data_IF_092914181621
#
_entry.id   IF_092914181621
#
_cell.length_a   1.000
_cell.length_b   1.000
_cell.length_c   1.000
_cell.angle_alpha   90.00
_cell.angle_beta   90.00
_cell.angle_gamma   90.00
#
_symmetry.space_group_name_H-M   'P 1'
#
loop_
_entity.id
_entity.type
_entity.pdbx_description
1 polymer ?
#
# COMPACT_ATOMS: atom_id res chain seq x y z
N UNK A 1 4.53 25.42 -0.22
CA UNK A 1 5.56 24.68 -0.61
C UNK A 1 4.87 23.60 0.13
N UNK A 2 4.95 22.89 1.45
CA UNK A 2 4.53 22.14 2.36
C UNK A 2 3.14 21.41 1.61
N UNK A 3 2.16 22.48 1.68
CA UNK A 3 0.56 22.88 1.55
C UNK A 3 0.33 22.10 -0.08
N UNK A 4 0.73 22.42 -0.91
CA UNK A 4 1.24 21.89 -2.55
C UNK A 4 1.63 20.24 -2.54
N UNK A 5 2.99 20.12 -1.39
CA UNK A 5 3.15 19.01 -1.76
C UNK A 5 2.31 17.90 -0.87
N UNK A 6 1.79 18.10 0.21
CA UNK A 6 0.66 17.09 0.84
C UNK A 6 -0.21 17.15 -0.19
N UNK A 7 -0.90 18.16 -0.82
CA UNK A 7 -2.48 17.83 -1.57
C UNK A 7 -2.18 16.93 -2.91
N UNK A 8 -1.12 17.30 -3.56
CA UNK A 8 -0.67 16.41 -4.86
C UNK A 8 0.17 15.14 -4.34
N UNK A 9 0.73 14.78 -3.09
CA UNK A 9 1.17 13.53 -2.67
C UNK A 9 -0.02 12.40 -2.36
N UNK A 10 -0.97 13.15 -1.46
CA UNK A 10 -2.12 12.70 -0.65
C UNK A 10 -3.53 12.55 -1.19
N UNK A 11 -3.20 13.50 -2.03
CA UNK A 11 -5.18 14.04 -2.85
C UNK A 11 -5.13 13.78 -3.89
N UNK A 12 -4.20 14.09 -4.70
CA UNK A 12 -4.40 13.98 -6.14
C UNK A 12 -3.26 12.71 -7.02
N UNK A 13 -2.60 11.97 -5.80
CA UNK A 13 -2.20 10.42 -5.79
C UNK A 13 -3.22 9.51 -5.77
N UNK A 14 -3.99 9.02 -6.67
CA UNK A 14 -4.73 7.83 -7.09
C UNK A 14 -3.87 6.80 -6.68
N UNK A 15 -2.34 6.27 -6.83
CA UNK A 15 -2.23 5.25 -6.48
C UNK A 15 -2.58 4.75 -4.87
N UNK A 16 -2.48 5.57 -3.90
CA UNK A 16 -2.79 5.37 -2.82
C UNK A 16 -4.52 4.78 -2.49
N UNK A 17 -5.34 5.53 -3.26
CA UNK A 17 -6.89 5.17 -3.44
C UNK A 17 -7.14 3.72 -3.74
N UNK A 18 -6.19 3.45 -4.94
CA UNK A 18 -6.09 2.46 -6.13
C UNK A 18 -5.84 0.97 -5.60
N UNK A 19 -4.62 1.29 -4.70
CA UNK A 19 -4.12 0.03 -4.53
C UNK A 19 -4.33 -0.47 -2.98
N UNK A 20 -4.93 -0.26 -1.98
CA UNK A 20 -5.07 -0.11 -0.88
C UNK A 20 -6.41 -0.79 -0.37
N UNK A 21 -7.26 -0.05 -1.41
CA UNK A 21 -9.04 -1.26 -1.23
C UNK A 21 -10.26 -0.34 -1.65
N UNK A 22 -10.32 -0.74 -2.93
CA UNK A 22 -11.64 -0.56 -3.84
C UNK A 22 -12.72 -1.04 -3.20
N UNK A 23 -12.69 -2.08 -3.17
CA UNK A 23 -13.58 -3.39 -2.74
C UNK A 23 -13.61 -2.68 -0.75
N UNK A 24 -12.87 -2.69 -0.21
CA UNK A 24 -13.20 -2.47 1.63
C UNK A 24 -13.64 -0.44 1.82
N UNK A 25 -13.32 0.36 0.47
CA UNK A 25 -13.89 1.64 0.54
C UNK A 25 -14.76 1.28 0.14
N UNK A 26 -15.47 0.40 -0.66
CA UNK A 26 -16.75 0.64 -0.94
C UNK A 26 -17.45 0.06 0.08
N UNK A 27 -17.70 -0.94 0.92
CA UNK A 27 -17.89 -1.41 1.86
C UNK A 27 -18.00 -0.29 3.10
N UNK A 28 -16.80 0.32 3.30
CA UNK A 28 -16.81 1.04 4.41
C UNK A 28 -16.70 2.56 4.77
N UNK A 29 -17.30 3.28 3.19
CA UNK A 29 -17.26 4.53 2.83
C UNK A 29 -18.72 5.39 3.94
N UNK A 30 -19.89 4.21 4.20
CA UNK A 30 -20.61 5.41 5.13
C UNK A 30 -20.40 5.32 6.80
N UNK A 31 -19.35 4.82 7.19
CA UNK A 31 -18.87 4.58 9.03
C UNK A 31 -17.26 4.85 9.14
N UNK A 32 -17.28 6.79 9.76
CA UNK A 32 -15.60 6.87 9.81
C UNK A 32 -15.40 6.39 10.54
N UNK A 33 -15.98 5.59 11.77
CA UNK A 33 -15.04 4.39 12.91
C UNK A 33 -14.41 3.36 12.47
N UNK A 34 -15.47 3.22 11.12
CA UNK A 34 -14.66 1.71 10.93
C UNK A 34 -13.88 1.75 9.94
N UNK A 35 -14.24 2.74 9.22
CA UNK A 35 -13.02 3.28 7.83
C UNK A 35 -11.39 3.13 9.03
N UNK A 36 -11.41 4.29 9.75
CA UNK A 36 -9.98 4.49 10.44
C UNK A 36 -9.63 2.97 11.00
N UNK A 37 -10.44 2.03 11.44
CA UNK A 37 -9.91 0.93 11.77
C UNK A 37 -9.58 -0.09 10.92
N UNK A 38 -10.27 0.02 9.86
CA UNK A 38 -9.48 -0.85 8.60
C UNK A 38 -8.27 -0.14 7.78
N UNK A 39 -8.26 1.07 7.85
CA UNK A 39 -7.29 1.89 7.86
C UNK A 39 -5.91 1.64 7.97
N UNK A 40 -5.91 1.56 9.82
CA UNK A 40 -5.10 1.01 10.47
C UNK A 40 -4.39 -0.06 10.16
N UNK A 41 -5.26 -1.14 9.83
CA UNK A 41 -5.32 -2.58 9.83
C UNK A 41 -4.15 -3.08 8.77
N UNK A 42 -5.00 -1.85 7.61
CA UNK A 42 -4.10 -2.07 5.66
C UNK A 42 -2.50 -1.65 6.02
N UNK A 43 -2.31 -0.49 6.82
CA UNK A 43 -1.41 0.19 6.75
C UNK A 43 0.03 -0.45 7.48
N UNK A 44 -0.46 -1.15 8.64
CA UNK A 44 0.10 -2.17 9.52
C UNK A 44 0.62 -3.72 8.26
N UNK A 45 -0.27 -4.13 7.74
CA UNK A 45 0.02 -5.23 7.19
C UNK A 45 0.87 -4.70 5.87
N UNK A 46 0.87 -3.77 5.25
CA UNK A 46 1.44 -3.35 3.95
C UNK A 46 2.89 -3.13 4.89
N UNK A 47 3.24 -2.06 5.88
CA UNK A 47 4.19 -1.90 6.51
C UNK A 47 5.31 -2.84 6.57
N UNK A 48 4.79 -4.29 6.91
CA UNK A 48 5.57 -5.72 7.11
C UNK A 48 5.86 -5.99 5.85
N UNK A 49 4.71 -6.43 4.89
CA UNK A 49 4.77 -7.12 3.43
C UNK A 49 5.65 -6.02 2.62
N UNK A 50 5.93 -4.91 2.77
CA UNK A 50 6.79 -4.10 1.48
C UNK A 50 8.52 -5.03 1.95
N UNK A 51 9.14 -4.56 3.15
CA UNK A 51 10.16 -5.04 3.51
C UNK A 51 10.30 -6.51 3.30
N UNK A 52 9.51 -7.04 3.52
CA UNK A 52 9.72 -8.81 3.34
C UNK A 52 9.50 -9.07 1.95
N UNK A 53 8.63 -8.35 1.00
CA UNK A 53 8.80 -8.82 -0.36
C UNK A 53 10.27 -8.32 -0.87
N UNK A 54 10.35 -6.81 -0.89
CA UNK A 54 11.72 -6.38 -1.27
C UNK A 54 12.86 -7.59 -0.54
N UNK A 55 13.08 -7.94 0.52
CA UNK A 55 14.00 -9.20 1.13
C UNK A 55 13.79 -10.47 0.07
N UNK A 56 12.75 -10.97 -0.65
CA UNK A 56 12.01 -11.43 -1.36
C UNK A 56 12.36 -11.40 -2.38
N UNK A 57 12.76 -10.32 -3.19
CA UNK A 57 13.00 -9.70 -4.37
C UNK A 57 14.47 -10.00 -4.71
N UNK A 58 15.10 -9.52 -3.56
CA UNK A 58 16.57 -9.16 -3.92
C UNK A 58 17.49 -10.53 -3.51
N UNK A 59 16.79 -11.75 -2.63
CA UNK A 59 17.56 -13.03 -2.25
C UNK A 59 16.91 -14.27 -3.07
N UNK A 60 15.39 -14.38 -3.92
CA UNK A 60 14.72 -14.95 -4.22
C UNK A 60 14.74 -15.02 -6.12
N UNK A 61 14.36 -13.61 -6.22
CA UNK A 61 13.85 -13.16 -7.59
C UNK A 61 14.73 -12.22 -8.33
N UNK A 62 15.96 -11.85 -7.95
CA UNK A 62 16.99 -11.38 -8.29
C UNK A 62 18.00 -11.60 -9.07
N UNK A 63 18.24 -11.57 -10.70
CA UNK A 63 18.52 -12.24 -12.19
C UNK A 63 19.86 -13.10 -11.49
N UNK A 64 20.25 -13.43 -10.54
CA UNK A 64 21.26 -14.48 -9.84
C UNK A 64 20.98 -15.87 -8.81
N UNK A 65 19.29 -15.49 -8.89
CA UNK A 65 19.05 -16.79 -7.85
C UNK A 65 18.21 -17.73 -8.57
N UNK A 66 17.99 -19.06 -8.21
CA UNK A 66 17.89 -20.12 -8.35
C UNK A 66 16.53 -20.58 -9.40
N UNK A 67 15.41 -19.68 -9.06
CA UNK A 67 14.17 -19.72 -9.39
C UNK A 67 14.01 -18.72 -10.65
N UNK A 68 13.97 -19.24 -11.75
CA UNK A 68 13.38 -18.05 -13.65
C UNK A 68 12.54 -17.38 -13.04
N UNK A 69 12.21 -16.09 -12.71
CA UNK A 69 11.11 -15.38 -12.33
C UNK A 69 11.56 -14.12 -12.92
N UNK A 70 11.01 -14.32 -14.39
CA UNK A 70 10.70 -13.13 -15.12
C UNK A 70 11.02 -11.78 -15.25
#
# INVERSE_FOLDING_TARGET
MLNLFINSVFIENMVFAYFFGMCSYIAVSKSVKTALGLGAAVTFVQVMTVPLNYLLNQYVLAPNALGEGV
#
